data_IF_250686171883
#
_entry.id   IF_250686171883
#
_cell.length_a   1.000
_cell.length_b   1.000
_cell.length_c   1.000
_cell.angle_alpha   90.00
_cell.angle_beta   90.00
_cell.angle_gamma   90.00
#
_symmetry.space_group_name_H-M   'P 1'
#
loop_
_entity.id
_entity.type
_entity.pdbx_description
1 polymer ?
#
# COMPACT_ATOMS: atom_id res chain seq x y z
N UNK A 1 -44.72 24.72 -47.56
CA UNK A 1 -44.34 23.83 -48.51
C UNK A 1 -42.78 23.36 -47.62
N UNK A 2 -42.24 22.67 -46.87
CA UNK A 2 -41.22 22.30 -46.37
C UNK A 2 -40.68 20.85 -46.19
N UNK A 3 -39.80 20.52 -46.53
CA UNK A 3 -39.86 18.87 -46.88
C UNK A 3 -38.61 18.67 -46.26
N UNK A 4 -39.03 18.03 -45.21
CA UNK A 4 -38.65 17.06 -44.06
C UNK A 4 -38.23 16.34 -44.28
N UNK A 5 -37.01 16.04 -44.83
CA UNK A 5 -36.06 15.14 -45.21
C UNK A 5 -35.27 14.33 -43.91
N UNK A 6 -36.08 12.82 -43.97
CA UNK A 6 -35.40 12.19 -42.59
C UNK A 6 -34.18 11.69 -43.01
N UNK A 7 -33.57 12.26 -42.27
CA UNK A 7 -31.99 11.88 -41.57
C UNK A 7 -32.26 10.37 -40.35
N UNK A 8 -31.89 9.47 -41.08
CA UNK A 8 -31.74 8.57 -40.44
C UNK A 8 -30.27 8.16 -40.35
N UNK A 9 -30.39 8.63 -39.11
CA UNK A 9 -28.89 8.11 -38.03
C UNK A 9 -28.98 6.71 -38.14
N UNK A 10 -27.66 6.09 -39.40
CA UNK A 10 -27.32 5.01 -39.23
C UNK A 10 -25.96 4.54 -37.99
N UNK A 11 -26.50 3.87 -36.79
CA UNK A 11 -25.40 3.92 -35.71
C UNK A 11 -25.31 2.74 -35.92
N UNK A 12 -23.92 2.38 -36.92
CA UNK A 12 -23.37 1.45 -36.85
C UNK A 12 -22.92 1.14 -35.57
N UNK A 13 -23.37 0.49 -34.40
CA UNK A 13 -22.24 0.12 -33.26
C UNK A 13 -21.94 -1.09 -33.98
N UNK A 14 -20.28 -0.46 -33.88
CA UNK A 14 -19.42 -1.43 -34.10
C UNK A 14 -19.13 -1.99 -32.74
N UNK A 15 -19.46 -3.61 -32.26
CA UNK A 15 -19.23 -4.57 -30.96
C UNK A 15 -18.08 -4.29 -31.35
N UNK A 16 -16.76 -3.79 -31.16
CA UNK A 16 -15.61 -4.16 -30.87
C UNK A 16 -15.55 -5.38 -29.40
N UNK A 17 -15.79 -6.23 -30.21
CA UNK A 17 -15.54 -7.45 -29.25
C UNK A 17 -14.07 -7.55 -28.74
N UNK A 18 -14.05 -7.39 -27.68
CA UNK A 18 -12.60 -6.97 -27.26
C UNK A 18 -12.75 -8.53 -26.78
N UNK A 19 -11.92 -9.74 -27.25
CA UNK A 19 -11.62 -10.66 -27.23
C UNK A 19 -10.48 -10.56 -26.36
N UNK A 20 -10.78 -10.61 -25.22
CA UNK A 20 -9.79 -10.76 -24.19
C UNK A 20 -8.63 -12.11 -24.76
N UNK A 21 -8.24 -11.80 -25.60
CA UNK A 21 -6.72 -13.02 -25.69
C UNK A 21 -6.18 -12.76 -23.94
N UNK A 22 -6.52 -13.61 -23.19
CA UNK A 22 -5.74 -14.69 -22.34
C UNK A 22 -4.26 -14.62 -22.61
N UNK A 23 -3.86 -13.86 -22.58
CA UNK A 23 -1.96 -13.61 -23.00
C UNK A 23 -1.62 -13.79 -21.96
N UNK A 24 -0.79 -15.04 -21.66
CA UNK A 24 -0.39 -15.03 -20.68
C UNK A 24 1.13 -14.33 -20.13
N UNK A 25 0.88 -13.98 -19.13
CA UNK A 25 1.43 -13.02 -18.42
C UNK A 25 3.03 -13.18 -18.00
N UNK A 26 4.17 -12.57 -18.63
CA UNK A 26 5.23 -11.94 -17.79
C UNK A 26 5.03 -11.76 -16.26
N UNK A 27 6.57 -12.28 -16.02
CA UNK A 27 6.87 -11.55 -14.66
C UNK A 27 6.92 -9.30 -14.80
N UNK A 28 7.50 -8.88 -15.57
CA UNK A 28 7.90 -7.81 -16.00
C UNK A 28 6.31 -7.30 -16.81
N UNK A 29 5.19 -7.89 -17.04
CA UNK A 29 3.85 -7.11 -17.24
C UNK A 29 2.97 -7.26 -16.01
N UNK A 30 3.13 -8.25 -15.31
CA UNK A 30 2.78 -8.35 -13.49
C UNK A 30 3.44 -7.02 -13.19
N UNK A 31 4.54 -6.85 -12.35
CA UNK A 31 5.19 -5.88 -11.72
C UNK A 31 4.42 -4.50 -12.90
N UNK A 32 4.59 -4.25 -14.00
CA UNK A 32 3.95 -3.24 -14.08
C UNK A 32 2.23 -3.05 -13.88
N UNK A 33 1.31 -4.03 -14.12
CA UNK A 33 0.29 -3.79 -13.53
C UNK A 33 0.29 -3.45 -11.63
N UNK A 34 1.24 -4.47 -11.36
CA UNK A 34 1.12 -4.34 -9.88
C UNK A 34 1.49 -2.92 -9.63
N UNK A 35 2.03 -2.30 -10.23
CA UNK A 35 2.49 -0.83 -10.01
C UNK A 35 1.27 0.32 -10.39
N UNK A 36 0.45 0.10 -10.74
CA UNK A 36 -0.73 0.80 -11.06
C UNK A 36 -1.98 0.30 -9.84
N UNK A 37 -2.27 -1.32 -9.55
CA UNK A 37 -3.05 -1.79 -8.71
C UNK A 37 -3.34 -1.69 -7.60
N UNK A 38 -1.60 -2.32 -7.13
CA UNK A 38 -1.50 -2.56 -5.78
C UNK A 38 -1.61 -1.77 -4.80
N UNK A 39 -2.51 -2.36 -4.05
CA UNK A 39 -3.17 -1.50 -2.90
C UNK A 39 -2.13 -0.94 -1.85
N UNK A 40 -0.87 -1.38 -1.31
CA UNK A 40 -0.37 -1.19 -0.64
C UNK A 40 0.91 0.25 -1.08
N UNK A 41 0.96 -0.11 -2.26
CA UNK A 41 1.67 0.41 -2.71
C UNK A 41 1.18 2.22 -2.93
N UNK A 42 -0.15 2.10 -3.27
CA UNK A 42 -1.06 3.07 -3.24
C UNK A 42 -1.10 3.66 -1.99
N UNK A 43 -1.07 3.07 -0.94
CA UNK A 43 -0.97 3.23 0.51
C UNK A 43 0.16 4.19 0.79
N UNK A 44 1.37 3.61 0.48
CA UNK A 44 2.53 4.11 0.22
C UNK A 44 3.08 5.37 -0.37
N UNK A 45 1.95 5.22 -1.41
CA UNK A 45 1.90 6.75 -2.00
C UNK A 45 1.02 8.25 -1.64
N UNK A 46 0.28 7.96 -0.97
CA UNK A 46 -0.99 8.21 -0.11
C UNK A 46 -0.29 9.19 1.06
N UNK A 47 0.61 8.03 1.50
CA UNK A 47 1.24 8.24 2.67
C UNK A 47 2.57 9.32 2.47
N UNK A 48 3.18 8.90 1.35
CA UNK A 48 4.37 9.90 0.64
C UNK A 48 3.64 10.83 0.82
N UNK A 49 2.73 10.88 -0.20
CA UNK A 49 1.95 12.94 -0.36
C UNK A 49 1.89 13.13 0.60
N UNK A 50 1.39 13.07 1.44
CA UNK A 50 0.65 13.01 3.11
C UNK A 50 2.20 13.88 4.32
N UNK A 51 3.17 13.20 4.23
CA UNK A 51 4.48 13.15 4.86
C UNK A 51 5.39 14.60 4.42
N UNK A 52 5.47 14.56 3.19
CA UNK A 52 6.21 15.18 2.35
C UNK A 52 5.68 16.96 2.34
N UNK A 53 4.71 17.05 3.24
CA UNK A 53 4.24 18.38 3.40
C UNK A 53 4.53 18.97 4.50
N UNK A 54 5.36 17.94 5.31
CA UNK A 54 5.84 18.33 6.44
C UNK A 54 6.96 19.38 6.06
N UNK A 55 7.57 19.76 5.16
CA UNK A 55 8.25 20.95 4.27
C UNK A 55 7.56 21.99 4.64
N UNK A 56 6.60 21.88 4.19
CA UNK A 56 5.53 23.13 3.91
C UNK A 56 4.96 23.90 4.91
N UNK A 57 4.82 22.86 5.99
CA UNK A 57 4.50 22.86 7.21
C UNK A 57 5.63 23.55 7.87
N UNK A 58 6.85 23.73 7.19
CA UNK A 58 7.82 24.23 8.48
C UNK A 58 8.01 25.30 7.55
N UNK A 59 8.11 25.70 6.61
CA UNK A 59 8.07 26.39 6.24
C UNK A 59 6.82 28.05 6.27
N UNK A 60 5.64 27.31 6.77
CA UNK A 60 4.84 28.38 7.04
C UNK A 60 4.78 29.05 8.32
N UNK A 61 5.53 28.38 9.32
CA UNK A 61 6.15 28.79 10.17
C UNK A 61 6.73 29.84 10.78
N UNK A 62 7.17 30.59 9.29
CA UNK A 62 8.22 31.60 9.02
C UNK A 62 8.07 32.44 7.57
N UNK A 63 6.39 32.16 7.43
CA UNK A 63 5.49 33.08 6.69
C UNK A 63 4.76 33.99 7.62
N UNK A 64 4.39 35.27 7.37
CA UNK A 64 3.23 35.65 7.65
C UNK A 64 1.96 35.31 7.36
N UNK A 65 1.53 35.29 9.31
CA UNK A 65 0.46 34.58 9.66
C UNK A 65 -0.76 35.71 9.78
N UNK A 66 -2.64 35.55 9.08
CA UNK A 66 -3.21 36.33 9.37
C UNK A 66 -4.82 35.31 9.97
N UNK A 67 -4.66 35.95 11.25
CA UNK A 67 -6.47 35.53 11.42
C UNK A 67 -7.30 36.33 11.58
N UNK A 68 -8.19 35.69 11.19
CA UNK A 68 -9.79 36.39 11.53
C UNK A 68 -10.49 35.90 12.73
N UNK A 69 -11.15 36.78 13.59
CA UNK A 69 -11.60 36.21 14.41
C UNK A 69 -13.13 36.94 14.56
N UNK A 70 -14.23 36.06 14.60
CA UNK A 70 -15.62 36.89 14.79
C UNK A 70 -16.43 36.30 15.93
N UNK A 71 -16.40 36.98 16.78
CA UNK A 71 -17.35 36.93 17.94
C UNK A 71 -18.37 37.39 18.56
N UNK A 72 -19.58 36.52 19.09
CA UNK A 72 -20.56 37.15 19.75
C UNK A 72 -20.87 36.68 20.99
N UNK A 73 -20.74 37.26 21.78
CA UNK A 73 -21.71 36.93 23.41
C UNK A 73 -22.75 37.80 23.39
N UNK A 74 -23.73 36.80 24.13
CA UNK A 74 -24.80 37.09 24.75
C UNK A 74 -24.46 37.25 26.43
N UNK A 75 -24.71 38.30 27.28
CA UNK A 75 -24.49 38.30 28.04
C UNK A 75 -26.27 38.54 29.16
N UNK A 76 -26.62 38.11 29.88
CA UNK A 76 -28.11 38.51 30.56
C UNK A 76 -27.09 38.43 32.30
N UNK A 77 -27.38 39.84 32.73
CA UNK A 77 -26.98 40.09 33.92
C UNK A 77 -28.34 40.11 35.07
N UNK A 78 -28.68 39.37 35.94
CA UNK A 78 -29.43 39.52 36.59
C UNK A 78 -29.00 40.63 38.20
N UNK A 79 -29.34 41.53 38.28
CA UNK A 79 -28.91 42.36 39.55
C UNK A 79 -29.55 42.28 40.64
N UNK A 80 -29.42 41.05 41.86
CA UNK A 80 -29.77 40.95 42.77
C UNK A 80 -29.23 42.02 44.06
N UNK A 81 -29.95 43.07 44.27
CA UNK A 81 -29.33 43.75 45.48
C UNK A 81 -28.26 44.37 45.88
N UNK A 82 -27.72 45.02 45.03
CA UNK A 82 -26.54 45.93 45.45
C UNK A 82 -26.84 47.19 46.48
N UNK A 83 -25.82 46.45 47.82
CA UNK A 83 -26.17 47.69 48.76
C UNK A 83 -25.68 48.95 48.71
N UNK A 84 -26.46 49.86 48.01
CA UNK A 84 -25.74 50.91 48.50
C UNK A 84 -27.12 52.06 47.91
N UNK A 85 -27.74 52.80 48.82
CA UNK A 85 -29.06 53.75 48.59
C UNK A 85 -29.32 54.58 47.49
N UNK A 86 -28.47 54.35 46.45
CA UNK A 86 -28.99 55.83 45.35
C UNK A 86 -29.23 55.40 43.67
N UNK A 87 -29.58 53.89 43.70
CA UNK A 87 -30.29 53.55 42.30
C UNK A 87 -30.88 51.90 42.42
N UNK A 88 -31.92 51.48 42.83
CA UNK A 88 -33.41 51.35 42.67
C UNK A 88 -32.99 50.75 41.16
N UNK A 89 -32.40 50.24 41.05
CA UNK A 89 -32.44 49.22 39.36
C UNK A 89 -32.59 47.58 39.34
N UNK A 90 -33.34 47.12 40.22
CA UNK A 90 -33.89 45.52 39.77
C UNK A 90 -34.34 45.37 38.49
N UNK A 91 -33.53 44.32 38.10
CA UNK A 91 -33.97 44.08 36.26
C UNK A 91 -33.07 43.08 35.97
N UNK A 92 -33.50 42.16 35.28
CA UNK A 92 -32.63 41.39 34.28
C UNK A 92 -32.14 42.72 33.04
N UNK A 93 -30.81 42.90 32.95
CA UNK A 93 -30.18 43.05 31.59
C UNK A 93 -29.46 42.28 30.68
N UNK A 94 -30.12 41.57 29.42
CA UNK A 94 -29.72 41.43 28.52
C UNK A 94 -28.84 42.41 27.50
N UNK A 95 -27.45 42.19 27.15
CA UNK A 95 -26.32 42.51 26.36
C UNK A 95 -25.90 41.28 24.97
N UNK A 96 -25.94 41.95 23.89
CA UNK A 96 -25.47 41.30 23.09
C UNK A 96 -24.27 42.38 22.65
N UNK A 97 -22.95 41.63 22.60
CA UNK A 97 -21.74 42.28 21.92
C UNK A 97 -21.01 41.38 20.87
N UNK A 98 -20.78 42.64 19.97
CA UNK A 98 -20.25 41.91 18.81
C UNK A 98 -18.64 41.93 18.85
N UNK A 99 -17.50 41.39 18.43
CA UNK A 99 -16.53 41.55 18.18
C UNK A 99 -15.57 40.81 16.95
N UNK A 100 -14.69 41.85 16.36
CA UNK A 100 -13.74 41.37 15.23
C UNK A 100 -12.70 42.32 15.41
N UNK A 101 -12.06 41.10 14.80
CA UNK A 101 -10.52 41.06 14.94
C UNK A 101 -10.04 41.07 13.58
N UNK A 102 -8.82 41.29 13.07
CA UNK A 102 -7.75 40.57 12.00
C UNK A 102 -6.41 40.96 12.70
N UNK A 103 -6.10 40.24 12.55
CA UNK A 103 -4.27 39.89 12.72
C UNK A 103 -3.43 39.67 12.30
N UNK A 104 -2.65 40.33 11.97
CA UNK A 104 -1.36 39.87 10.81
C UNK A 104 0.49 40.09 11.60
N UNK A 105 0.30 38.88 12.35
CA UNK A 105 1.94 38.21 12.61
C UNK A 105 3.06 37.93 11.83
N UNK A 106 4.08 38.46 11.71
CA UNK A 106 4.99 38.36 11.02
C UNK A 106 6.23 37.79 11.62
N UNK A 107 6.57 36.52 11.67
CA UNK A 107 8.14 36.05 12.47
C UNK A 107 9.57 36.57 11.85
N UNK A 108 9.67 37.82 12.61
CA UNK A 108 11.29 38.45 11.81
C UNK A 108 12.10 37.63 12.38
N UNK A 109 12.42 37.62 13.51
CA UNK A 109 13.60 36.59 14.39
C UNK A 109 13.02 35.81 14.95
N UNK A 110 12.63 34.30 14.30
CA UNK A 110 12.55 32.83 15.32
C UNK A 110 13.43 31.76 14.69
N UNK A 111 14.43 31.86 15.60
CA UNK A 111 15.55 30.84 15.94
C UNK A 111 14.95 29.67 15.30
N UNK A 112 13.86 28.92 16.68
CA UNK A 112 13.17 27.95 16.78
C UNK A 112 12.60 27.39 15.94
N UNK A 113 11.69 28.66 15.14
CA UNK A 113 11.43 28.44 13.30
C UNK A 113 12.04 27.59 12.11
N UNK A 114 13.06 28.34 12.38
CA UNK A 114 13.97 28.01 11.21
C UNK A 114 14.55 26.42 11.48
N UNK A 115 14.78 26.27 12.51
CA UNK A 115 15.07 24.77 13.45
C UNK A 115 13.79 23.81 12.81
N UNK A 116 12.87 24.16 13.19
CA UNK A 116 11.63 23.17 12.33
C UNK A 116 11.41 23.15 11.24
N UNK A 117 11.85 24.26 10.22
CA UNK A 117 11.90 24.29 9.00
C UNK A 117 12.90 22.97 8.57
N UNK A 118 13.99 23.06 9.46
CA UNK A 118 15.16 22.19 8.76
C UNK A 118 14.76 20.86 9.39
N UNK A 119 13.91 20.47 10.09
CA UNK A 119 13.40 19.46 10.57
C UNK A 119 12.31 18.60 9.65
N UNK A 120 11.36 19.94 9.54
CA UNK A 120 10.38 19.35 8.18
C UNK A 120 10.37 19.36 6.84
N UNK A 121 12.24 19.51 6.41
CA UNK A 121 13.09 19.05 5.27
C UNK A 121 13.74 17.67 5.37
N UNK A 122 14.01 16.90 6.84
CA UNK A 122 14.91 15.94 7.03
C UNK A 122 13.38 15.00 7.06
N UNK A 123 11.95 15.08 7.42
CA UNK A 123 10.65 14.41 7.65
C UNK A 123 10.50 14.14 6.24
N UNK A 124 10.45 15.49 5.42
CA UNK A 124 10.08 15.45 3.60
C UNK A 124 11.37 14.33 3.06
N UNK A 125 12.06 14.08 3.45
CA UNK A 125 13.21 13.17 3.00
C UNK A 125 13.15 11.73 3.38
N UNK A 126 12.58 11.60 4.97
CA UNK A 126 11.98 10.20 5.62
C UNK A 126 10.83 9.42 4.75
N UNK A 127 10.02 10.09 4.48
CA UNK A 127 8.70 9.98 3.30
C UNK A 127 9.43 9.32 2.07
N UNK A 128 10.03 10.33 1.56
CA UNK A 128 10.70 9.59 0.28
C UNK A 128 11.60 8.50 0.33
N UNK A 129 11.99 8.14 1.12
CA UNK A 129 13.47 7.44 1.60
C UNK A 129 11.90 5.87 1.52
N UNK A 130 11.31 6.05 2.76
CA UNK A 130 9.88 5.05 2.67
C UNK A 130 9.53 4.53 1.46
N UNK A 131 8.89 5.54 0.87
CA UNK A 131 8.22 5.67 -0.20
C UNK A 131 9.43 4.56 -1.00
N UNK A 132 10.65 4.96 -1.62
CA UNK A 132 11.32 4.32 -2.48
C UNK A 132 11.78 2.90 -1.51
N UNK A 133 11.26 2.47 -0.42
CA UNK A 133 11.74 1.07 0.48
C UNK A 133 10.36 0.27 -0.20
N UNK A 134 9.36 0.94 0.28
CA UNK A 134 7.84 0.75 -0.64
C UNK A 134 7.63 -0.20 -2.22
N UNK A 135 8.02 0.57 -2.88
CA UNK A 135 8.50 0.20 -4.33
C UNK A 135 9.50 -0.87 -4.13
N UNK A 136 10.81 -1.13 -3.45
CA UNK A 136 11.39 -2.03 -3.57
C UNK A 136 10.61 -3.58 -2.83
N UNK A 137 9.98 -3.56 -1.84
CA UNK A 137 8.91 -4.17 -1.33
C UNK A 137 8.06 -4.65 -2.39
N UNK A 138 7.12 -3.80 -3.12
CA UNK A 138 6.52 -4.21 -4.00
C UNK A 138 7.06 -5.42 -5.15
N UNK A 139 8.31 -4.65 -5.77
CA UNK A 139 9.37 -6.03 -6.45
C UNK A 139 9.22 -7.44 -5.85
N UNK A 140 9.92 -7.26 -5.07
CA UNK A 140 9.94 -8.63 -3.76
C UNK A 140 8.88 -9.31 -3.79
N UNK A 141 7.58 -8.62 -3.25
CA UNK A 141 6.43 -9.44 -3.24
C UNK A 141 5.86 -9.59 -4.51
N UNK A 142 5.89 -9.07 -5.64
CA UNK A 142 5.25 -9.43 -6.95
C UNK A 142 5.73 -10.70 -7.59
N UNK A 143 7.14 -10.73 -7.60
CA UNK A 143 8.43 -11.72 -7.68
C UNK A 143 8.01 -13.21 -6.96
N UNK A 144 7.93 -13.16 -5.27
CA UNK A 144 7.86 -13.88 -4.87
C UNK A 144 6.09 -14.64 -5.34
N UNK A 145 5.31 -14.06 -5.19
CA UNK A 145 3.48 -14.57 -5.04
C UNK A 145 4.01 -15.03 -6.63
N UNK A 146 4.53 -14.40 -7.95
CA UNK A 146 4.35 -15.13 -9.18
C UNK A 146 4.81 -16.18 -9.12
N UNK A 147 6.16 -16.88 -8.66
CA UNK A 147 6.59 -17.48 -8.97
C UNK A 147 5.97 -18.74 -7.56
N UNK A 148 5.72 -18.42 -6.79
CA UNK A 148 4.60 -18.96 -5.49
C UNK A 148 3.46 -19.67 -6.72
N UNK A 149 2.75 -19.15 -7.24
CA UNK A 149 1.53 -19.47 -8.14
C UNK A 149 2.46 -20.38 -9.00
N UNK A 150 3.23 -20.39 -10.03
CA UNK A 150 3.88 -20.75 -10.96
C UNK A 150 4.20 -22.63 -9.93
N UNK A 151 4.86 -22.10 -9.32
CA UNK A 151 5.36 -23.37 -7.86
C UNK A 151 3.85 -24.49 -7.88
N UNK A 152 2.86 -23.40 -7.56
CA UNK A 152 2.09 -24.59 -7.14
C UNK A 152 0.64 -25.02 -8.40
N UNK A 153 0.80 -24.41 -9.67
CA UNK A 153 0.54 -25.08 -10.58
C UNK A 153 1.44 -25.98 -10.93
N UNK A 154 2.72 -26.12 -10.91
CA UNK A 154 3.16 -27.69 -11.08
C UNK A 154 3.52 -28.70 -10.52
N UNK A 155 3.18 -28.29 -9.19
CA UNK A 155 2.97 -29.08 -7.49
C UNK A 155 1.74 -29.84 -8.58
N UNK A 156 0.74 -28.71 -8.52
CA UNK A 156 -0.76 -30.02 -9.30
C UNK A 156 -0.20 -30.95 -10.08
N UNK A 157 0.28 -30.41 -11.34
CA UNK A 157 0.51 -31.20 -12.28
C UNK A 157 1.26 -32.70 -11.79
N UNK A 158 2.02 -32.30 -11.16
CA UNK A 158 3.08 -33.35 -10.29
C UNK A 158 1.87 -34.46 -10.19
N UNK A 159 1.37 -33.77 -8.79
CA UNK A 159 -0.20 -34.21 -8.18
C UNK A 159 -0.78 -35.36 -9.04
N UNK A 160 -1.29 -34.43 -9.96
CA UNK A 160 -2.37 -35.34 -11.00
C UNK A 160 -1.58 -36.58 -11.79
N UNK A 161 -0.32 -35.99 -12.04
CA UNK A 161 0.46 -37.72 -13.01
C UNK A 161 0.65 -38.43 -11.91
N UNK A 162 1.17 -38.27 -10.56
CA UNK A 162 1.15 -39.38 -9.67
C UNK A 162 0.05 -39.76 -9.24
N UNK A 163 -1.41 -39.72 -9.08
CA UNK A 163 -2.58 -40.14 -8.91
C UNK A 163 -3.00 -40.79 -10.19
N UNK A 164 -2.98 -40.83 -11.68
CA UNK A 164 -2.78 -41.53 -12.54
C UNK A 164 -2.05 -42.32 -12.21
N UNK A 165 -1.11 -42.35 -12.21
CA UNK A 165 0.00 -43.86 -12.15
C UNK A 165 0.05 -44.52 -11.02
N UNK A 166 -0.75 -44.06 -9.78
CA UNK A 166 -1.06 -44.95 -8.29
C UNK A 166 -2.31 -45.57 -8.82
N UNK A 167 -3.67 -44.94 -9.40
CA UNK A 167 -5.18 -45.54 -10.29
C UNK A 167 -4.49 -46.71 -10.74
N UNK A 168 -3.30 -46.60 -11.85
CA UNK A 168 -3.01 -47.74 -12.93
C UNK A 168 -2.81 -48.99 -12.14
N UNK A 169 -1.86 -48.42 -11.12
CA UNK A 169 -1.27 -49.59 -10.07
C UNK A 169 -2.55 -50.61 -9.32
N UNK A 170 -3.25 -49.61 -8.19
CA UNK A 170 -4.77 -49.89 -7.67
C UNK A 170 -5.41 -50.72 -8.67
N UNK A 171 -5.42 -49.92 -9.82
CA UNK A 171 -6.10 -51.12 -11.00
C UNK A 171 -5.99 -52.52 -11.33
N UNK A 172 -4.48 -52.41 -11.34
CA UNK A 172 -3.95 -53.60 -11.86
C UNK A 172 -3.97 -54.77 -10.54
N UNK A 173 -3.72 -54.13 -9.29
CA UNK A 173 -3.55 -54.95 -7.77
C UNK A 173 -5.05 -55.27 -7.90
N UNK A 174 -6.43 -54.55 -8.23
CA UNK A 174 -7.40 -55.43 -8.06
C UNK A 174 -7.69 -56.19 -9.03
N UNK A 175 -7.35 -56.50 -10.06
CA UNK A 175 -7.41 -57.31 -11.24
C UNK A 175 -6.61 -58.70 -10.78
N UNK A 176 -5.56 -58.38 -10.38
CA UNK A 176 -4.90 -59.35 -9.87
C UNK A 176 -5.58 -60.72 -8.64
N UNK A 177 -6.59 -59.64 -7.95
CA UNK A 177 -6.72 -60.27 -6.41
C UNK A 177 -8.26 -60.97 -6.99
N UNK A 178 -8.84 -60.02 -7.98
CA UNK A 178 -10.45 -60.86 -8.41
C UNK A 178 -9.86 -62.10 -9.31
N UNK A 179 -8.80 -62.28 -9.91
CA UNK A 179 -8.25 -63.52 -10.55
C UNK A 179 -7.44 -64.52 -9.55
N UNK A 180 -8.06 -64.09 -8.57
CA UNK A 180 -7.23 -65.26 -7.15
C UNK A 180 -5.58 -65.69 -7.20
N UNK A 181 -4.60 -64.13 -8.03
CA UNK A 181 -3.54 -64.38 -8.27
C UNK A 181 -2.91 -63.68 -7.28
N UNK A 182 -3.57 -62.56 -6.69
CA UNK A 182 -3.35 -61.72 -5.52
C UNK A 182 -3.59 -61.69 -4.27
N UNK A 183 -3.41 -61.41 -2.95
CA UNK A 183 -3.84 -61.28 -1.97
C UNK A 183 -4.82 -59.71 -1.76
N UNK A 184 -6.16 -60.22 -0.44
CA UNK A 184 -6.59 -58.82 -0.64
C UNK A 184 -5.67 -58.18 0.14
N UNK A 185 -4.88 -58.53 0.99
CA UNK A 185 -3.90 -57.47 2.08
C UNK A 185 -3.07 -56.61 0.57
N UNK A 186 -2.59 -56.76 -0.31
CA UNK A 186 -2.16 -56.42 -1.47
C UNK A 186 -3.29 -54.96 -2.31
N UNK A 187 -4.55 -55.40 -2.32
CA UNK A 187 -5.40 -54.93 -2.80
C UNK A 187 -5.65 -53.55 -2.29
N UNK A 188 -5.84 -53.98 -0.92
CA UNK A 188 -6.28 -53.06 0.51
C UNK A 188 -5.09 -52.17 0.33
N UNK A 189 -3.62 -52.37 0.59
CA UNK A 189 -2.44 -51.42 0.66
C UNK A 189 -2.92 -50.58 -0.83
N UNK A 190 -2.59 -51.10 -2.20
CA UNK A 190 -2.91 -50.53 -3.07
C UNK A 190 -4.10 -49.26 -3.51
N UNK A 191 -5.53 -49.58 -2.61
CA UNK A 191 -5.97 -48.87 -2.73
C UNK A 191 -5.93 -47.86 -1.34
N UNK A 192 -5.52 -47.85 -0.34
CA UNK A 192 -5.01 -47.09 0.13
C UNK A 192 -3.96 -46.15 0.01
N UNK A 193 -2.96 -45.93 -0.96
CA UNK A 193 -2.03 -45.44 -1.77
C UNK A 193 -2.67 -44.52 -2.40
N UNK A 194 -3.64 -45.09 -3.32
CA UNK A 194 -4.75 -43.94 -3.74
C UNK A 194 -5.10 -43.07 -3.55
N UNK A 195 -6.28 -43.88 -2.21
CA UNK A 195 -6.69 -42.86 -1.52
C UNK A 195 -5.92 -41.75 -0.90
N UNK A 196 -4.92 -41.79 -0.64
CA UNK A 196 -3.88 -40.78 -0.13
C UNK A 196 -3.54 -40.02 -1.18
N UNK A 197 -3.18 -40.31 -2.73
CA UNK A 197 -2.77 -39.82 -3.69
C UNK A 197 -3.84 -38.46 -3.75
N UNK A 198 -4.99 -38.94 -3.95
CA UNK A 198 -6.13 -37.69 -4.05
C UNK A 198 -5.96 -37.21 -3.20
N UNK A 199 -5.72 -37.42 -1.82
CA UNK A 199 -5.59 -36.65 -0.63
C UNK A 199 -4.79 -35.40 -1.40
N UNK A 200 -3.65 -35.53 -1.60
CA UNK A 200 -2.66 -34.94 -2.10
C UNK A 200 -2.46 -33.76 -3.51
N UNK A 201 -3.46 -34.91 -4.05
CA UNK A 201 -4.14 -33.72 -5.29
C UNK A 201 -4.60 -32.98 -4.81
N UNK A 202 -5.96 -32.86 -3.61
CA UNK A 202 -6.72 -32.19 -3.27
C UNK A 202 -6.36 -30.86 -2.58
N UNK A 203 -4.89 -31.32 -2.23
CA UNK A 203 -4.70 -30.45 -0.99
C UNK A 203 -3.35 -29.70 -2.08
N UNK A 204 -3.35 -29.67 -3.10
CA UNK A 204 -2.63 -29.08 -4.60
C UNK A 204 -3.30 -28.26 -5.46
N UNK A 205 -5.00 -28.50 -5.19
CA UNK A 205 -5.86 -28.04 -5.48
C UNK A 205 -6.28 -26.41 -5.01
N UNK A 206 -6.29 -27.03 -3.79
CA UNK A 206 -6.31 -25.56 -2.80
C UNK A 206 -5.02 -24.79 -2.40
N UNK A 207 -4.12 -25.02 -2.61
CA UNK A 207 -2.76 -24.36 -2.51
C UNK A 207 -2.48 -23.61 -3.89
N UNK A 208 -3.20 -24.04 -4.89
CA UNK A 208 -3.08 -23.19 -5.90
C UNK A 208 -4.47 -22.47 -6.04
N UNK A 209 -5.38 -22.41 -5.61
CA UNK A 209 -6.48 -21.24 -5.55
C UNK A 209 -6.02 -20.51 -4.56
N UNK A 210 -5.21 -20.85 -3.32
CA UNK A 210 -4.97 -19.49 -2.46
C UNK A 210 -3.79 -18.98 -3.27
N UNK A 211 -2.60 -19.70 -3.57
CA UNK A 211 -1.49 -18.41 -4.63
C UNK A 211 -2.11 -17.54 -5.24
N UNK A 212 -3.54 -18.20 -6.61
CA UNK A 212 -3.68 -17.56 -7.27
C UNK A 212 -4.75 -16.22 -6.71
N UNK A 213 -5.46 -16.27 -5.68
CA UNK A 213 -5.48 -15.42 -5.23
C UNK A 213 -4.88 -14.05 -4.01
N UNK A 214 -3.50 -14.88 -3.87
CA UNK A 214 -2.44 -13.82 -3.22
C UNK A 214 -2.30 -12.74 -4.39
N UNK A 215 -2.07 -13.63 -5.70
CA UNK A 215 -1.50 -12.56 -6.56
C UNK A 215 -2.70 -11.61 -7.23
N UNK A 216 -3.81 -11.79 -7.28
CA UNK A 216 -5.17 -11.66 -7.40
C UNK A 216 -5.23 -9.99 -6.52
N UNK A 217 -5.24 -10.25 -5.33
CA UNK A 217 -5.08 -8.95 -4.19
C UNK A 217 -3.89 -8.22 -4.24
N UNK A 218 -2.70 -8.66 -5.40
CA UNK A 218 -2.35 -7.36 -6.06
C UNK A 218 -2.16 -6.59 -7.39
N UNK A 219 -2.66 -7.72 -8.35
CA UNK A 219 -3.35 -6.74 -9.96
C UNK A 219 -4.35 -6.82 -9.99
N UNK A 220 -5.91 -7.49 -8.63
CA UNK A 220 -7.34 -7.13 -9.20
C UNK A 220 -7.54 -8.57 -10.03
N UNK A 221 -7.50 -8.95 -11.00
CA UNK A 221 -7.44 -9.84 -11.61
C UNK A 221 -6.71 -11.44 -11.52
N UNK A 222 -7.50 -12.35 -12.17
CA UNK A 222 -6.85 -13.99 -12.28
C UNK A 222 -6.36 -13.34 -13.82
N UNK A 223 -4.57 -13.15 -13.77
CA UNK A 223 -3.99 -13.84 -14.60
C UNK A 223 -3.30 -15.39 -15.29
N UNK A 224 -3.27 -15.64 -16.67
CA UNK A 224 -2.90 -16.60 -17.30
C UNK A 224 -1.38 -16.31 -17.11
N UNK A 225 -0.29 -17.17 -16.77
CA UNK A 225 0.85 -17.36 -16.74
C UNK A 225 1.64 -18.04 -17.51
N UNK A 226 2.90 -17.24 -18.13
CA UNK A 226 3.78 -17.82 -18.79
C UNK A 226 4.33 -18.74 -18.20
N UNK A 227 4.92 -20.13 -18.62
CA UNK A 227 5.65 -20.71 -18.02
C UNK A 227 6.86 -20.49 -18.18
N UNK A 228 7.42 -21.25 -17.02
CA UNK A 228 9.03 -20.76 -17.43
C UNK A 228 10.18 -21.55 -17.92
N UNK A 229 10.51 -20.88 -19.25
CA UNK A 229 11.85 -21.58 -19.94
C UNK A 229 12.81 -22.14 -19.40
N UNK A 230 12.90 -23.40 -19.67
CA UNK A 230 13.96 -24.27 -18.53
C UNK A 230 15.60 -23.42 -19.04
N UNK A 231 15.71 -23.06 -20.20
CA UNK A 231 16.66 -22.44 -21.00
C UNK A 231 17.34 -20.82 -20.27
N UNK A 232 16.47 -20.03 -19.09
CA UNK A 232 16.84 -18.90 -18.43
C UNK A 232 18.82 -19.34 -17.88
N UNK A 233 19.39 -18.88 -17.99
CA UNK A 233 21.15 -19.53 -17.30
C UNK A 233 21.03 -18.42 -16.32
N UNK A 234 21.39 -18.90 -15.31
CA UNK A 234 21.50 -18.34 -14.03
C UNK A 234 22.35 -17.27 -13.76
N UNK A 235 22.46 -16.21 -14.14
CA UNK A 235 23.72 -15.04 -14.18
C UNK A 235 24.51 -15.36 -12.97
N UNK A 236 25.62 -15.05 -12.73
CA UNK A 236 26.18 -14.87 -11.07
C UNK A 236 25.83 -13.32 -10.92
N UNK A 237 25.80 -12.75 -9.53
CA UNK A 237 25.94 -11.72 -9.17
C UNK A 237 27.08 -10.93 -9.69
N UNK A 238 26.96 -9.78 -10.27
CA UNK A 238 27.32 -8.32 -10.59
C UNK A 238 26.92 -7.28 -10.07
N UNK A 239 27.87 -6.75 -9.16
CA UNK A 239 29.80 -6.99 -8.87
C UNK A 239 29.54 -8.04 -8.41
N UNK A 240 30.70 -8.73 -8.82
CA UNK A 240 31.35 -10.06 -7.93
C UNK A 240 31.92 -9.89 -6.82
N UNK A 241 32.56 -8.66 -6.16
CA UNK A 241 33.11 -8.46 -5.16
C UNK A 241 31.69 -8.21 -4.10
N UNK A 242 32.35 -8.45 -2.88
CA UNK A 242 30.98 -8.36 -1.54
C UNK A 242 31.58 -6.66 -0.85
N UNK A 243 32.20 -6.33 -1.45
CA UNK A 243 32.67 -5.24 -0.72
C UNK A 243 32.11 -4.12 -1.58
N UNK A 244 31.89 -4.19 -3.17
CA UNK A 244 31.50 -3.78 -3.76
C UNK A 244 29.79 -3.57 -3.54
N UNK A 245 29.09 -4.73 -2.96
CA UNK A 245 27.83 -4.91 -2.82
C UNK A 245 27.86 -4.17 -1.25
N UNK A 246 28.60 -4.13 -0.23
CA UNK A 246 28.26 -3.15 0.85
C UNK A 246 28.39 -1.73 0.44
N UNK A 247 29.23 -1.28 -0.58
CA UNK A 247 29.69 -0.08 -0.97
C UNK A 247 27.74 0.79 -1.64
N UNK A 248 27.55 -0.54 -2.47
CA UNK A 248 26.11 -0.41 -2.94
C UNK A 248 25.44 -0.03 -1.97
N UNK A 249 25.01 -1.06 -0.82
CA UNK A 249 24.43 -1.39 0.25
C UNK A 249 24.30 -0.23 0.95
N UNK A 250 25.29 0.58 1.35
CA UNK A 250 25.59 2.17 2.26
C UNK A 250 25.17 3.01 1.29
N UNK A 251 24.85 3.19 -0.23
CA UNK A 251 24.57 4.61 -0.66
C UNK A 251 23.11 4.51 -1.38
N UNK A 252 22.58 3.14 -1.32
CA UNK A 252 21.71 2.85 -2.08
C UNK A 252 19.85 2.43 -0.75
N UNK A 253 20.33 2.17 -0.12
CA UNK A 253 19.58 1.65 0.80
C UNK A 253 18.61 2.88 1.52
N UNK A 254 17.44 2.33 0.85
CA UNK A 254 16.30 3.23 1.36
C UNK A 254 16.30 3.51 3.04
N UNK A 255 16.28 2.22 4.00
CA UNK A 255 16.00 2.16 5.31
C UNK A 255 17.08 2.85 5.88
N UNK A 256 18.81 2.68 5.37
CA UNK A 256 19.51 3.53 5.91
C UNK A 256 19.66 4.81 5.82
N UNK A 257 18.85 5.49 4.94
CA UNK A 257 18.83 6.50 4.51
C UNK A 257 17.59 7.28 5.08
N UNK A 258 16.36 6.56 5.43
CA UNK A 258 15.77 7.13 6.31
C UNK A 258 16.21 7.20 7.52
N UNK A 259 16.58 6.07 8.25
CA UNK A 259 16.81 6.16 9.64
C UNK A 259 17.96 7.68 10.17
N UNK A 260 19.00 7.76 8.49
CA UNK A 260 20.15 9.14 9.01
C UNK A 260 19.08 10.41 8.73
N UNK A 261 18.16 10.32 7.76
CA UNK A 261 17.49 11.45 8.01
C UNK A 261 16.52 11.68 9.22
N UNK A 262 16.23 10.19 9.94
CA UNK A 262 15.46 10.70 11.43
C UNK A 262 16.25 11.31 12.62
N UNK A 263 17.49 10.63 12.52
CA UNK A 263 18.52 11.13 13.17
C UNK A 263 18.75 12.70 12.69
N UNK A 264 18.59 13.68 11.50
CA UNK A 264 18.84 14.65 11.27
C UNK A 264 17.43 15.37 11.98
N UNK A 265 16.56 14.47 11.82
CA UNK A 265 15.31 15.45 11.91
C UNK A 265 15.54 15.80 13.48
N UNK A 266 15.60 14.77 14.14
CA UNK A 266 16.01 14.76 15.76
C UNK A 266 16.52 15.82 16.35
N UNK A 267 17.55 15.99 15.50
CA UNK A 267 19.20 16.34 15.64
C UNK A 267 18.21 18.13 15.70
N UNK A 268 17.22 18.33 14.73
CA UNK A 268 16.72 19.49 14.39
C UNK A 268 15.71 20.07 15.60
N UNK A 269 15.50 19.35 15.91
CA UNK A 269 14.11 19.31 16.54
C UNK A 269 14.60 19.62 17.85
N UNK A 270 15.65 18.69 18.76
CA UNK A 270 16.55 19.55 19.50
C UNK A 270 16.91 20.87 19.41
N UNK A 271 17.77 21.16 18.19
CA UNK A 271 17.95 22.38 18.34
C UNK A 271 16.69 23.34 18.44
N UNK A 272 15.84 23.22 17.51
CA UNK A 272 14.60 24.18 18.00
C UNK A 272 14.44 24.03 19.70
N UNK A 273 14.22 23.36 20.05
CA UNK A 273 13.90 23.19 21.42
C UNK A 273 14.87 24.07 22.63
N UNK A 274 16.31 24.05 22.09
CA UNK A 274 17.15 24.72 22.68
C UNK A 274 17.71 26.38 22.20
N UNK A 275 16.58 26.74 21.17
CA UNK A 275 16.30 28.11 20.97
C UNK A 275 15.22 28.71 21.34
N UNK A 276 14.62 28.16 21.87
CA UNK A 276 13.51 28.67 23.06
C UNK A 276 13.87 29.38 23.95
N UNK A 277 15.19 29.57 24.02
CA UNK A 277 15.65 30.09 25.11
C UNK A 277 16.55 31.58 24.79
N UNK A 278 16.76 31.59 23.36
CA UNK A 278 16.96 33.09 22.77
C UNK A 278 15.36 33.63 22.43
N UNK A 279 15.55 35.38 22.26
CA UNK A 279 14.65 36.38 22.15
C UNK A 279 14.35 35.58 20.87
N UNK A 280 12.36 36.02 20.57
CA UNK A 280 12.04 36.01 19.82
C UNK A 280 11.72 37.69 19.21
N UNK A 281 11.58 37.49 17.65
CA UNK A 281 11.38 38.72 17.34
C UNK A 281 10.38 39.00 16.09
N UNK A 282 8.92 39.27 16.79
CA UNK A 282 7.79 38.92 15.85
C UNK A 282 7.07 40.32 15.12
#
# INVERSE_FOLDING_TARGET
MLNLNKVILFIVVIGFSLTSQSASLTLAEVYEIALEEDPELKIAQASYKANKEAKAKGIAGLLPSITTRARTNWNESEIIKGGSATYDAQGSKGSNSYSYSADLVQPIFRLDRWFQFGQGKALSKIAKAQFGYAQQETILRVTQTYFDLLKAIKNLEVAKSEESAIKKQRDRSKRLFEEGVSSVTEYQEAQAFYDLSRVSRIASEGQLEFAREALIAIIGEAPELVDLNDAYPIAPPNPKSRQEWVGLGLTNNFSLQASRMKTKAAKRNAQSKLSNHFPDID
#
